data_IF_178066079859
#
_entry.id   IF_178066079859
#
_cell.length_a   1.000
_cell.length_b   1.000
_cell.length_c   1.000
_cell.angle_alpha   90.00
_cell.angle_beta   90.00
_cell.angle_gamma   90.00
#
_symmetry.space_group_name_H-M   'P 1'
#
loop_
_entity.id
_entity.type
_entity.pdbx_description
1 polymer ?
#
# COMPACT_ATOMS: atom_id res chain seq x y z
N UNK A 1 -25.22 21.80 6.12
CA UNK A 1 -25.87 20.58 7.21
C UNK A 1 -25.46 21.29 8.52
N UNK A 2 -25.76 19.85 9.45
CA UNK A 2 -25.51 19.55 10.67
C UNK A 2 -23.50 19.67 10.89
N UNK A 3 -23.03 18.93 9.83
CA UNK A 3 -21.73 18.57 10.54
C UNK A 3 -20.86 20.04 9.75
N UNK A 4 -20.98 20.46 8.79
CA UNK A 4 -20.40 21.78 8.42
C UNK A 4 -20.62 22.97 9.73
N UNK A 5 -21.87 22.96 9.94
CA UNK A 5 -22.03 23.62 11.10
C UNK A 5 -21.28 23.31 12.76
N UNK A 6 -21.56 21.97 12.90
CA UNK A 6 -20.66 21.71 14.12
C UNK A 6 -19.25 22.18 14.17
N UNK A 7 -18.45 21.61 12.86
CA UNK A 7 -17.01 22.33 12.52
C UNK A 7 -16.67 23.39 12.49
N UNK A 8 -17.69 24.37 12.12
CA UNK A 8 -17.50 25.66 12.19
C UNK A 8 -17.76 26.07 13.75
N UNK A 9 -18.92 25.83 14.60
CA UNK A 9 -18.64 26.64 15.57
C UNK A 9 -17.36 25.65 16.47
N UNK A 10 -17.96 24.82 16.90
CA UNK A 10 -16.37 23.88 18.00
C UNK A 10 -15.45 24.16 17.37
N UNK A 11 -14.81 24.22 15.81
CA UNK A 11 -13.16 23.96 15.96
C UNK A 11 -12.97 25.41 14.85
N UNK A 12 -13.50 25.87 14.27
CA UNK A 12 -14.06 27.43 13.60
C UNK A 12 -13.28 26.70 12.28
N UNK A 13 -13.61 25.66 11.70
CA UNK A 13 -13.42 25.27 10.17
C UNK A 13 -14.36 25.05 9.43
N UNK A 14 -14.13 25.59 8.33
CA UNK A 14 -15.44 25.12 7.30
C UNK A 14 -14.76 23.81 6.32
N UNK A 15 -15.84 23.39 6.41
CA UNK A 15 -16.02 21.97 5.70
C UNK A 15 -16.12 21.87 4.52
N UNK A 16 -15.92 21.33 3.21
CA UNK A 16 -16.34 21.02 2.11
C UNK A 16 -17.31 20.29 1.96
N UNK A 17 -18.61 20.62 1.78
CA UNK A 17 -20.02 19.69 1.37
C UNK A 17 -20.07 19.61 -0.43
N UNK A 18 -21.00 19.10 -0.60
CA UNK A 18 -21.31 17.39 -0.37
C UNK A 18 -20.09 16.88 -0.39
N UNK A 19 -20.00 15.80 0.68
CA UNK A 19 -18.87 14.53 0.93
C UNK A 19 -18.66 14.29 -0.49
N UNK A 20 -17.31 13.99 -0.97
CA UNK A 20 -17.19 13.01 -2.10
C UNK A 20 -17.92 10.98 -1.44
N UNK A 21 -18.24 10.43 -2.31
CA UNK A 21 -19.00 9.23 -2.41
C UNK A 21 -17.57 8.21 -2.87
N UNK A 22 -17.33 7.88 -2.00
CA UNK A 22 -16.26 6.51 -2.40
C UNK A 22 -16.90 5.12 -2.56
N UNK A 23 -17.04 4.14 -3.52
CA UNK A 23 -18.11 3.14 -3.44
C UNK A 23 -17.36 1.91 -2.68
N UNK A 24 -17.90 1.02 -2.11
CA UNK A 24 -16.90 -0.23 -1.31
C UNK A 24 -15.83 -0.86 -1.94
N UNK A 25 -15.93 -1.17 -2.67
CA UNK A 25 -14.97 -1.76 -3.85
C UNK A 25 -13.87 -1.04 -3.79
N UNK A 26 -13.98 -0.02 -4.47
CA UNK A 26 -13.17 1.07 -4.60
C UNK A 26 -12.30 1.78 -3.51
N UNK A 27 -12.83 1.98 -2.22
CA UNK A 27 -12.21 1.63 -0.64
C UNK A 27 -11.04 0.87 -0.60
N UNK A 28 -11.68 -0.12 -0.73
CA UNK A 28 -11.13 -1.74 -0.33
C UNK A 28 -9.78 -1.77 -1.39
N UNK A 29 -10.46 -1.83 -3.02
CA UNK A 29 -9.22 -2.07 -4.03
C UNK A 29 -8.12 -1.05 -3.64
N UNK A 30 -8.28 0.23 -3.39
CA UNK A 30 -7.24 1.19 -3.59
C UNK A 30 -6.87 1.62 -2.46
N UNK A 31 -7.50 1.58 -1.27
CA UNK A 31 -6.65 1.86 0.10
C UNK A 31 -6.81 0.21 0.93
N UNK A 32 -7.34 -0.65 0.97
CA UNK A 32 -7.28 -1.43 1.68
C UNK A 32 -8.39 -1.79 2.56
N UNK A 33 -9.27 -0.57 3.27
CA UNK A 33 -9.98 -0.46 3.99
C UNK A 33 -11.01 0.30 3.92
N UNK A 34 -12.42 -0.13 4.46
CA UNK A 34 -14.08 0.61 4.01
C UNK A 34 -14.38 2.06 4.46
N UNK A 35 -13.04 2.67 5.42
CA UNK A 35 -13.11 3.71 5.78
C UNK A 35 -11.50 4.64 5.58
N UNK A 36 -11.15 4.84 4.56
CA UNK A 36 -9.94 5.07 4.36
C UNK A 36 -9.72 6.41 4.37
N UNK A 37 -8.43 6.08 5.11
CA UNK A 37 -7.44 8.08 5.10
C UNK A 37 -7.46 8.61 3.59
N UNK A 38 -7.68 9.61 3.40
CA UNK A 38 -7.80 9.97 1.90
C UNK A 38 -6.79 11.45 2.29
N UNK A 39 -6.10 11.37 3.24
CA UNK A 39 -5.13 12.98 2.98
C UNK A 39 -4.11 12.62 2.34
N UNK A 40 -3.27 11.18 2.50
CA UNK A 40 -2.38 11.26 1.71
C UNK A 40 -2.94 10.27 0.78
N UNK A 41 -1.55 9.61 -0.11
CA UNK A 41 -1.63 8.79 -1.35
C UNK A 41 -1.18 7.10 -0.31
N UNK A 42 -0.15 6.74 -1.46
CA UNK A 42 0.65 5.49 -0.62
C UNK A 42 -0.61 4.34 -1.27
N UNK A 43 -1.67 4.77 -2.15
CA UNK A 43 -2.42 3.40 -2.88
C UNK A 43 -1.94 1.68 -2.77
N UNK A 44 -2.97 1.28 -2.67
CA UNK A 44 -2.35 0.16 -3.02
C UNK A 44 -2.55 -0.08 -4.58
N UNK A 45 -1.85 -1.06 -4.91
CA UNK A 45 -1.50 -1.13 -6.81
C UNK A 45 -1.77 -3.26 -6.50
N UNK A 46 -2.39 -3.80 -7.50
CA UNK A 46 -2.91 -4.74 -7.92
C UNK A 46 -1.95 -4.97 -8.79
N UNK A 47 -1.01 -5.74 -8.74
CA UNK A 47 0.46 -6.38 -9.37
C UNK A 47 0.42 -8.06 -9.70
N UNK A 48 -1.27 -9.10 -9.36
CA UNK A 48 -1.06 -10.36 -9.60
C UNK A 48 -0.94 -10.49 -10.93
N UNK A 49 -1.72 -10.09 -11.82
CA UNK A 49 -1.91 -10.50 -13.16
C UNK A 49 0.15 -10.95 -13.34
N UNK A 50 0.91 -9.39 -13.23
CA UNK A 50 2.60 -8.84 -13.79
C UNK A 50 3.47 -9.79 -12.75
N UNK A 51 2.71 -10.72 -11.57
CA UNK A 51 3.74 -11.27 -10.82
C UNK A 51 3.18 -12.95 -11.20
N UNK A 52 2.46 -13.09 -11.98
CA UNK A 52 1.85 -14.66 -12.40
C UNK A 52 2.96 -15.78 -12.58
N UNK A 53 4.10 -14.96 -13.44
CA UNK A 53 4.56 -16.30 -14.36
C UNK A 53 6.34 -15.69 -13.61
N UNK A 54 6.65 -15.05 -12.65
CA UNK A 54 7.95 -14.67 -11.72
C UNK A 54 7.60 -16.30 -11.15
N UNK A 55 9.00 -16.74 -11.11
CA UNK A 55 9.82 -17.78 -9.95
C UNK A 55 9.56 -17.55 -8.55
N UNK A 56 8.94 -17.06 -8.41
CA UNK A 56 8.64 -16.37 -6.51
C UNK A 56 7.55 -17.44 -6.10
N UNK A 57 7.73 -18.78 -5.39
CA UNK A 57 6.61 -19.41 -5.26
C UNK A 57 5.80 -18.87 -4.42
N UNK A 58 6.27 -17.99 -3.23
CA UNK A 58 5.30 -17.27 -2.13
C UNK A 58 3.92 -16.82 -3.08
N UNK A 59 4.52 -15.81 -4.35
CA UNK A 59 3.56 -15.28 -4.71
C UNK A 59 2.56 -16.42 -5.73
N UNK A 60 3.25 -16.96 -6.58
CA UNK A 60 2.80 -17.90 -7.44
C UNK A 60 1.82 -18.91 -6.99
N UNK A 61 2.15 -19.69 -5.49
CA UNK A 61 1.69 -20.23 -4.45
C UNK A 61 0.08 -19.70 -4.60
N UNK A 62 0.26 -18.29 -3.60
CA UNK A 62 -1.09 -17.78 -3.77
C UNK A 62 -1.86 -17.61 -4.54
N UNK A 63 -1.50 -16.89 -6.02
CA UNK A 63 -1.95 -16.81 -7.07
C UNK A 63 -2.89 -18.42 -7.93
N UNK A 64 -2.05 -19.12 -7.51
CA UNK A 64 -2.80 -21.01 -7.75
C UNK A 64 -3.91 -21.27 -6.92
N UNK A 65 -4.19 -20.21 -5.88
CA UNK A 65 -5.02 -20.65 -4.90
C UNK A 65 -6.03 -18.99 -4.97
N UNK A 66 -6.28 -18.59 -6.32
CA UNK A 66 -7.21 -17.71 -6.87
C UNK A 66 -6.95 -16.60 -5.81
N UNK A 67 -5.67 -16.53 -4.62
CA UNK A 67 -5.15 -15.55 -4.11
C UNK A 67 -4.85 -13.75 -4.96
N UNK A 68 -4.55 -13.28 -4.40
CA UNK A 68 -3.57 -11.78 -4.95
C UNK A 68 -2.58 -11.32 -4.25
N UNK A 69 -1.76 -10.35 -5.04
CA UNK A 69 -0.89 -10.20 -4.34
C UNK A 69 -0.95 -8.75 -5.06
N UNK A 70 -0.89 -7.64 -4.02
CA UNK A 70 -0.80 -6.30 -4.28
C UNK A 70 0.39 -5.82 -3.35
N UNK A 71 0.81 -4.23 -3.77
CA UNK A 71 2.08 -3.21 -3.60
C UNK A 71 1.26 -1.87 -3.19
N UNK A 72 2.29 -1.52 -2.03
CA UNK A 72 2.67 -0.51 -1.75
C UNK A 72 4.01 0.34 -2.26
N UNK A 73 4.03 1.32 -3.17
CA UNK A 73 4.93 2.23 -3.17
C UNK A 73 5.15 2.65 -2.27
N UNK A 74 6.15 2.64 -1.61
CA UNK A 74 6.87 3.96 -0.11
C UNK A 74 7.77 4.69 -0.73
N UNK A 75 7.32 6.02 -1.23
CA UNK A 75 8.45 6.90 -1.88
C UNK A 75 9.54 7.24 -1.00
N UNK A 76 10.61 7.30 -1.31
CA UNK A 76 12.02 8.08 -0.77
C UNK A 76 12.63 6.70 0.54
N UNK A 77 12.30 5.59 0.40
CA UNK A 77 12.17 5.14 1.64
C UNK A 77 12.98 3.71 1.36
N UNK A 78 13.42 3.64 0.41
CA UNK A 78 14.58 2.63 -0.02
C UNK A 78 16.08 2.65 0.86
N UNK A 79 16.00 3.55 1.67
CA UNK A 79 16.86 3.81 3.18
C UNK A 79 16.87 3.13 4.13
N UNK A 80 15.50 2.31 4.06
CA UNK A 80 14.97 1.91 5.49
C UNK A 80 15.96 0.61 5.66
N UNK A 81 15.90 0.31 6.81
CA UNK A 81 16.97 -0.39 7.33
C UNK A 81 16.23 -1.63 7.36
N UNK A 82 16.74 -3.10 7.52
CA UNK A 82 16.62 -4.19 7.39
C UNK A 82 15.51 -4.65 8.87
N UNK A 83 16.35 -3.66 10.05
CA UNK A 83 15.41 -3.60 11.37
C UNK A 83 13.92 -3.03 11.23
N UNK A 84 13.90 -1.82 10.26
CA UNK A 84 12.92 -1.61 10.08
C UNK A 84 11.87 -2.28 8.95
N UNK A 85 12.12 -2.63 8.01
CA UNK A 85 11.60 -3.73 7.13
C UNK A 85 11.24 -4.92 8.09
N UNK A 86 11.78 -5.46 8.98
CA UNK A 86 11.45 -6.26 10.41
C UNK A 86 10.48 -6.23 11.38
N UNK A 87 9.89 -4.95 11.22
CA UNK A 87 9.14 -4.10 12.07
C UNK A 87 7.80 -4.40 11.39
N UNK A 88 8.48 -3.49 10.32
CA UNK A 88 6.77 -3.61 8.95
C UNK A 88 6.20 -4.98 8.82
N UNK A 89 7.25 -6.30 8.72
CA UNK A 89 6.93 -7.50 8.42
C UNK A 89 5.98 -7.68 9.87
N UNK A 90 6.83 -7.56 10.84
CA UNK A 90 5.47 -7.97 12.40
C UNK A 90 4.37 -7.09 12.35
N UNK A 91 4.57 -5.81 12.13
CA UNK A 91 3.21 -4.97 11.63
C UNK A 91 2.20 -5.47 10.95
N UNK A 92 2.65 -5.96 9.67
CA UNK A 92 1.28 -6.61 8.88
C UNK A 92 1.09 -8.07 9.31
N UNK A 93 2.55 -8.97 10.15
CA UNK A 93 1.68 -10.13 10.50
C UNK A 93 0.43 -10.29 12.17
N UNK A 94 0.39 -8.91 12.52
CA UNK A 94 -1.13 -8.83 13.29
C UNK A 94 -2.28 -8.87 12.24
N UNK A 95 -2.33 -8.21 11.55
CA UNK A 95 -3.72 -9.06 10.50
C UNK A 95 -3.64 -9.94 9.64
N UNK A 96 -2.87 -11.13 9.85
CA UNK A 96 -3.26 -12.71 9.16
C UNK A 96 -1.64 -12.66 7.68
N UNK A 97 -1.24 -11.58 7.73
CA UNK A 97 -0.59 -11.89 6.86
C UNK A 97 1.00 -12.39 7.00
N UNK A 98 1.07 -13.60 6.48
CA UNK A 98 2.71 -14.68 6.37
C UNK A 98 4.01 -13.70 6.23
N UNK A 99 4.09 -12.67 5.78
CA UNK A 99 5.10 -12.13 5.36
C UNK A 99 4.98 -10.63 4.40
N UNK A 100 5.72 -10.23 4.30
CA UNK A 100 6.24 -8.61 3.45
C UNK A 100 7.27 -8.96 2.69
N UNK A 101 6.86 -9.10 1.70
CA UNK A 101 8.54 -9.15 0.42
C UNK A 101 8.59 -7.71 -0.06
N UNK A 102 9.63 -7.29 -0.36
CA UNK A 102 9.86 -5.95 -0.73
C UNK A 102 10.98 -5.78 -1.33
N UNK A 103 11.21 -4.62 -2.57
CA UNK A 103 12.35 -4.06 -3.40
C UNK A 103 12.82 -2.69 -3.25
N UNK A 104 13.66 -2.70 -3.04
CA UNK A 104 14.00 -1.44 -3.37
C UNK A 104 14.62 -0.95 -4.73
N UNK A 105 13.83 0.43 -5.42
CA UNK A 105 14.39 0.78 -6.63
C UNK A 105 15.52 2.01 -6.44
N UNK A 106 16.42 1.48 -7.64
CA UNK A 106 17.68 1.75 -7.87
C UNK A 106 18.19 2.39 -9.22
N UNK A 107 18.99 3.06 -9.59
CA UNK A 107 19.36 3.31 -10.27
C UNK A 107 19.36 2.26 -11.96
N UNK A 108 19.85 0.70 -11.02
CA UNK A 108 20.45 0.19 -11.70
C UNK A 108 18.85 -0.70 -12.21
N UNK A 109 17.92 -0.37 -11.21
CA UNK A 109 16.53 -1.40 -11.63
C UNK A 109 16.02 -1.84 -9.42
N UNK A 110 15.21 -3.25 -10.06
CA UNK A 110 15.06 -3.38 -8.72
C UNK A 110 15.96 -3.90 -7.97
N UNK A 111 16.13 -3.44 -6.04
CA UNK A 111 17.25 -4.33 -5.45
C UNK A 111 16.82 -5.07 -4.45
N UNK A 112 16.82 -6.83 -4.43
CA UNK A 112 16.41 -7.65 -3.07
C UNK A 112 17.22 -9.25 -3.41
N UNK A 113 17.07 -9.32 -2.02
CA UNK A 113 17.14 -11.25 -2.13
C UNK A 113 16.09 -11.79 -3.36
N UNK A 114 15.12 -11.40 -3.41
CA UNK A 114 14.31 -11.69 -4.29
C UNK A 114 13.86 -11.52 -6.09
N UNK A 115 14.46 -10.31 -6.27
CA UNK A 115 14.58 -10.03 -7.37
C UNK A 115 14.97 -10.85 -8.71
N UNK A 116 15.99 -11.64 -8.02
CA UNK A 116 16.34 -13.10 -8.93
C UNK A 116 15.46 -13.89 -9.75
N UNK A 117 14.02 -14.25 -9.09
CA UNK A 117 12.95 -14.67 -9.29
C UNK A 117 12.26 -13.94 -10.28
N UNK A 118 12.02 -12.49 -10.41
CA UNK A 118 11.64 -11.84 -11.60
C UNK A 118 12.43 -11.62 -12.66
N UNK A 119 11.88 -11.70 -13.83
CA UNK A 119 12.33 -11.97 -15.19
C UNK A 119 12.57 -10.30 -15.70
N UNK A 120 13.57 -9.55 -16.21
CA UNK A 120 13.22 -8.00 -16.72
C UNK A 120 11.93 -7.64 -17.15
N UNK A 121 11.38 -8.43 -17.95
CA UNK A 121 10.57 -7.99 -18.16
C UNK A 121 9.21 -7.44 -17.03
N UNK A 122 8.74 -8.62 -16.05
CA UNK A 122 8.64 -8.56 -14.83
C UNK A 122 8.67 -7.03 -14.14
N UNK A 123 10.54 -7.15 -14.17
CA UNK A 123 10.38 -6.05 -13.29
C UNK A 123 9.95 -4.38 -13.65
N UNK A 124 10.28 -4.51 -14.99
CA UNK A 124 9.87 -3.03 -15.65
C UNK A 124 8.32 -2.87 -15.56
N UNK A 125 7.48 -3.80 -16.02
CA UNK A 125 6.18 -3.98 -15.50
C UNK A 125 5.72 -3.29 -14.34
N UNK A 126 6.35 -3.89 -13.00
CA UNK A 126 6.26 -3.50 -11.84
C UNK A 126 6.42 -1.66 -11.47
N UNK A 127 7.89 -1.93 -12.29
CA UNK A 127 7.85 -0.32 -12.00
C UNK A 127 6.89 0.91 -12.49
N UNK A 128 7.17 0.45 -13.77
CA UNK A 128 5.73 1.39 -14.41
C UNK A 128 4.69 1.29 -13.71
N UNK A 129 3.96 0.08 -13.70
CA UNK A 129 2.27 -0.17 -13.22
C UNK A 129 2.62 0.37 -11.27
N UNK A 130 3.63 0.40 -10.75
CA UNK A 130 3.78 1.12 -9.46
C UNK A 130 4.10 2.31 -9.45
N UNK A 131 4.57 2.89 -10.48
CA UNK A 131 4.89 4.42 -10.86
C UNK A 131 6.23 4.83 -9.81
N UNK A 132 7.07 3.58 -9.60
CA UNK A 132 8.13 3.83 -8.90
C UNK A 132 9.52 4.17 -9.56
N UNK A 133 10.09 5.21 -8.91
CA UNK A 133 11.21 5.46 -9.24
C UNK A 133 12.54 5.84 -8.42
N UNK A 134 14.04 6.23 -8.78
CA UNK A 134 14.94 5.94 -7.68
C UNK A 134 14.42 6.32 -6.43
N UNK A 135 15.36 5.50 -5.21
CA UNK A 135 14.52 5.93 -3.92
C UNK A 135 13.27 5.41 -3.03
N UNK A 136 12.96 5.12 -4.28
CA UNK A 136 11.45 4.05 -3.52
C UNK A 136 11.85 2.62 -3.06
N UNK A 137 10.93 2.54 -2.50
CA UNK A 137 10.53 0.69 -1.65
C UNK A 137 9.36 0.40 -2.13
N UNK A 138 9.30 -0.69 -2.85
CA UNK A 138 8.29 -1.57 -2.88
C UNK A 138 7.58 -2.61 -2.11
N UNK A 139 6.32 -2.56 -1.41
CA UNK A 139 6.11 -3.44 -0.22
C UNK A 139 4.95 -4.47 -0.71
N UNK A 140 5.27 -5.52 -0.51
CA UNK A 140 4.37 -6.77 -1.48
C UNK A 140 3.85 -7.64 -0.23
N UNK A 141 2.81 -7.68 -0.36
CA UNK A 141 1.48 -8.51 0.39
C UNK A 141 0.76 -10.10 -0.60
N UNK A 142 0.88 -10.70 0.05
CA UNK A 142 0.18 -12.12 -0.96
C UNK A 142 -0.09 -13.05 -0.01
N UNK A 143 -1.70 -13.08 -0.78
CA UNK A 143 -2.39 -14.43 0.20
C UNK A 143 -3.55 -14.85 -0.79
N UNK A 144 -3.76 -16.20 -0.27
CA UNK A 144 -5.25 -16.48 -1.09
C UNK A 144 -6.40 -15.82 -0.36
N UNK A 145 -6.02 -15.48 0.55
CA UNK A 145 -7.62 -14.62 1.01
C UNK A 145 -7.55 -13.37 1.00
N UNK A 146 -8.03 -13.01 -0.33
CA UNK A 146 -8.32 -11.24 -0.58
C UNK A 146 -8.06 -10.13 0.67
N UNK A 147 -8.92 -10.52 1.63
CA UNK A 147 -9.22 -9.62 2.99
C UNK A 147 -7.83 -9.56 3.89
N UNK A 148 -7.02 -10.73 4.12
CA UNK A 148 -5.61 -10.21 4.37
C UNK A 148 -4.87 -9.55 3.77
N UNK A 149 -4.93 -9.58 2.54
CA UNK A 149 -4.00 -9.20 1.05
C UNK A 149 -4.59 -7.12 1.72
N UNK A 150 -5.69 -7.09 1.50
CA UNK A 150 -6.29 -5.52 1.47
C UNK A 150 -6.03 -5.04 3.23
N UNK A 151 -6.81 -5.60 3.97
CA UNK A 151 -6.24 -5.55 5.18
C UNK A 151 -4.88 -5.05 6.13
N UNK A 152 -4.27 -6.01 5.69
CA UNK A 152 -2.61 -6.01 6.09
C UNK A 152 -2.08 -4.76 5.05
N UNK A 153 -1.75 -4.55 3.86
CA UNK A 153 -1.83 -3.45 3.37
C UNK A 153 -2.38 -1.79 3.60
N UNK A 154 -3.71 -2.04 4.20
CA UNK A 154 -4.44 -0.95 4.02
C UNK A 154 -4.32 -0.92 5.47
N UNK A 155 -3.78 -0.78 6.55
CA UNK A 155 -2.70 -0.36 7.41
C UNK A 155 -1.69 -0.21 7.53
N UNK A 156 -0.97 -1.04 6.53
CA UNK A 156 0.75 -0.65 6.55
C UNK A 156 0.41 0.63 6.00
N UNK A 157 0.10 1.01 5.11
CA UNK A 157 -0.77 2.13 4.55
C UNK A 157 -0.53 3.59 5.75
N UNK A 158 -1.69 3.46 6.67
CA UNK A 158 -1.75 4.32 7.58
C UNK A 158 -0.36 4.51 7.93
N UNK A 159 0.27 3.00 8.51
CA UNK A 159 1.61 3.13 9.78
C UNK A 159 2.66 4.14 8.78
N UNK A 160 2.82 3.54 7.57
CA UNK A 160 4.00 4.58 6.60
C UNK A 160 3.45 5.78 6.64
N UNK A 161 2.47 6.23 7.11
CA UNK A 161 2.10 7.91 6.72
C UNK A 161 2.07 8.03 7.72
N UNK A 162 1.97 7.88 8.83
CA UNK A 162 2.78 7.96 10.52
C UNK A 162 4.19 8.43 10.31
N UNK A 163 4.73 7.37 9.97
CA UNK A 163 6.41 7.46 10.42
C UNK A 163 6.83 8.14 9.12
N UNK A 164 5.94 8.47 7.91
CA UNK A 164 6.95 9.73 6.92
C UNK A 164 6.12 10.67 7.35
N UNK A 165 4.99 11.15 8.24
CA UNK A 165 4.41 12.28 8.98
C UNK A 165 3.67 13.17 7.59
N UNK A 166 3.15 11.94 6.81
CA UNK A 166 2.39 12.58 5.80
C UNK A 166 0.68 13.01 5.97
N UNK A 167 0.62 12.55 7.06
CA UNK A 167 -0.73 13.03 7.23
C UNK A 167 -0.48 14.77 8.38
N UNK A 168 -1.66 15.44 7.90
CA UNK A 168 -1.48 16.81 8.19
C UNK A 168 -2.69 16.83 9.09
N UNK A 169 -2.66 17.11 11.03
CA UNK A 169 -3.69 16.66 11.17
C UNK A 169 -4.77 18.18 11.09
N UNK A 170 -4.18 19.13 10.31
CA UNK A 170 -5.27 20.44 10.51
C UNK A 170 -6.15 20.33 9.02
N UNK A 171 -5.66 19.57 7.73
CA UNK A 171 -6.35 18.69 7.31
C UNK A 171 -7.64 17.77 7.77
N UNK A 172 -9.02 18.18 7.31
CA UNK A 172 -9.76 17.21 7.34
C UNK A 172 -10.89 16.50 6.40
N UNK A 173 -10.65 15.08 5.84
CA UNK A 173 -10.76 14.97 4.48
C UNK A 173 -12.25 13.87 4.35
N UNK A 174 -13.11 14.15 4.27
CA UNK A 174 -14.60 13.06 4.17
C UNK A 174 -14.81 12.67 3.06
N UNK A 175 -15.23 11.70 3.54
CA UNK A 175 -15.59 10.48 2.16
C UNK A 175 -17.20 10.13 2.47
#
# INVERSE_FOLDING_TARGET
>A
GMMKHIWRVVLNKDIKTPFPRVGYEKAISKYGLDKPDTRFELHLVDVTEIVRHSNFEVFTKAIKQNGIVKCINAKNCASFSRTVIEELTSFVAIYGSKGLAWMKVTEKGLESSIVKFFGEKIQKELIKTTNAKKDDLLLFVADSNHNIVNEALGNLRIELAKRLKLIDNNHFNFV
#
